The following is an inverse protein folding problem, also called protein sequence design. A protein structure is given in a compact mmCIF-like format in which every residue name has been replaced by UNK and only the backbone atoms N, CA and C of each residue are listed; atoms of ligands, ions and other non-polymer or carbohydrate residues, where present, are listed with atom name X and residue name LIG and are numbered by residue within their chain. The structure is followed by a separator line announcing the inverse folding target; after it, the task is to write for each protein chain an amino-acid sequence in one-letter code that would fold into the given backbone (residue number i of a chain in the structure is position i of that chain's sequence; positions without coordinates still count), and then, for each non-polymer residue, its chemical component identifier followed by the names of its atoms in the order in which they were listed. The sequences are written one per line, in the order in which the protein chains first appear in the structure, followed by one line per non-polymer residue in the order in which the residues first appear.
data_IF_454404733205
#
_entry.id   IF_454404733205
#
_cell.length_a   1.000
_cell.length_b   1.000
_cell.length_c   1.000
_cell.angle_alpha   90.00
_cell.angle_beta   90.00
_cell.angle_gamma   90.00
#
_symmetry.space_group_name_H-M   'P 1'
#
loop_
_entity.id
_entity.type
_entity.pdbx_description
1 polymer ?
#
# COMPACT_ATOMS: atom_id res chain seq x y z
N UNK A 1 -4.24 5.83 10.64
CA UNK A 1 -3.92 7.17 10.50
C UNK A 1 -5.64 7.62 9.57
N UNK A 2 -6.05 8.65 10.44
CA UNK A 2 -7.35 8.97 10.09
C UNK A 2 -7.09 10.75 9.81
N UNK A 3 -7.87 10.75 8.43
CA UNK A 3 -7.99 12.38 8.27
C UNK A 3 -9.39 12.97 8.73
N UNK A 4 -9.64 13.72 9.79
CA UNK A 4 -11.17 14.65 10.05
C UNK A 4 -11.28 15.85 9.14
N UNK A 5 -12.54 15.75 8.82
CA UNK A 5 -12.57 16.57 7.62
C UNK A 5 -13.24 18.30 8.51
N UNK A 6 -12.37 18.45 9.57
CA UNK A 6 -12.94 19.10 11.15
C UNK A 6 -11.28 19.59 11.38
N UNK A 7 -11.33 20.56 12.64
CA UNK A 7 -10.10 20.86 13.07
C UNK A 7 -9.98 20.34 14.77
N UNK A 8 -10.82 19.75 14.99
CA UNK A 8 -11.25 18.89 16.19
C UNK A 8 -11.33 17.77 16.05
N UNK A 9 -11.27 17.35 17.45
CA UNK A 9 -11.77 15.84 17.93
C UNK A 9 -13.39 15.92 18.59
N UNK A 10 -14.28 15.00 17.71
CA UNK A 10 -15.54 14.92 18.26
C UNK A 10 -15.70 14.11 19.67
N UNK A 11 -16.16 14.72 20.52
CA UNK A 11 -16.48 14.48 21.71
C UNK A 11 -17.54 13.26 22.22
N UNK A 12 -18.34 12.77 21.13
CA UNK A 12 -18.83 11.30 21.13
C UNK A 12 -18.26 10.52 20.07
N UNK A 13 -18.26 9.36 20.66
CA UNK A 13 -17.62 7.89 19.83
C UNK A 13 -18.32 7.94 18.08
N UNK A 14 -19.87 8.51 18.61
CA UNK A 14 -20.56 8.18 17.49
C UNK A 14 -19.99 9.42 15.88
N UNK A 15 -20.07 10.87 16.61
CA UNK A 15 -19.20 11.43 16.01
C UNK A 15 -18.30 11.22 15.53
N UNK A 16 -17.01 11.01 16.25
CA UNK A 16 -15.82 10.50 15.61
C UNK A 16 -15.95 9.87 14.66
N UNK A 17 -16.53 8.57 14.94
CA UNK A 17 -16.99 7.30 13.64
C UNK A 17 -17.44 7.85 12.60
N UNK A 18 -18.07 9.27 12.64
CA UNK A 18 -18.57 9.50 10.94
C UNK A 18 -17.57 10.99 10.56
N UNK A 19 -16.80 11.61 11.17
CA UNK A 19 -15.68 12.06 11.22
C UNK A 19 -14.70 11.56 10.43
N UNK A 20 -14.46 9.99 11.00
CA UNK A 20 -13.33 9.50 10.57
C UNK A 20 -13.91 8.32 9.07
N UNK A 21 -14.98 8.32 8.48
CA UNK A 21 -15.68 7.89 7.51
C UNK A 21 -15.54 9.11 6.45
N UNK A 22 -16.16 10.04 6.92
CA UNK A 22 -16.32 11.44 6.04
C UNK A 22 -15.13 11.42 5.73
N UNK A 23 -13.73 11.12 6.40
CA UNK A 23 -12.41 11.68 5.72
C UNK A 23 -11.97 10.72 4.89
N UNK A 24 -12.51 9.53 5.31
CA UNK A 24 -12.05 8.06 4.18
C UNK A 24 -12.83 7.91 2.74
N UNK A 25 -14.16 8.67 2.98
CA UNK A 25 -14.64 8.77 1.68
C UNK A 25 -13.95 9.88 0.88
N UNK A 26 -13.01 10.60 1.09
CA UNK A 26 -12.38 11.42 0.19
C UNK A 26 -11.46 11.11 -0.71
N UNK A 27 -11.27 9.34 -0.89
CA UNK A 27 -10.48 8.52 -1.34
C UNK A 27 -10.68 6.81 -1.63
N UNK A 28 -11.91 6.72 -0.67
CA UNK A 28 -12.38 5.57 -1.03
C UNK A 28 -13.74 5.40 -0.71
N UNK A 29 -14.18 4.66 -2.16
CA UNK A 29 -16.05 4.34 -2.43
C UNK A 29 -16.03 3.55 -2.04
N UNK A 30 -17.01 3.33 -1.28
CA UNK A 30 -18.40 2.44 -0.85
C UNK A 30 -19.63 3.21 0.23
N UNK A 31 -20.82 2.44 -0.56
CA UNK A 31 -21.77 2.50 -0.40
C UNK A 31 -22.73 2.34 1.52
N UNK A 32 -21.87 0.99 2.38
CA UNK A 32 -22.23 1.02 3.39
C UNK A 32 -21.18 1.83 4.24
N UNK A 33 -21.31 1.90 5.15
CA UNK A 33 -20.69 2.51 6.90
C UNK A 33 -19.61 1.58 6.38
N UNK A 34 -18.62 2.48 7.17
CA UNK A 34 -17.01 1.51 7.00
C UNK A 34 -16.64 1.81 8.61
N UNK A 35 -16.89 2.87 9.46
CA UNK A 35 -16.40 3.20 10.81
C UNK A 35 -16.98 2.78 11.46
N UNK A 36 -16.63 1.80 13.00
CA UNK A 36 -17.31 1.72 14.27
C UNK A 36 -16.44 2.03 15.33
N UNK A 37 -16.70 2.86 16.14
CA UNK A 37 -16.16 3.50 17.44
C UNK A 37 -16.66 2.77 18.57
N UNK A 38 -15.72 1.90 18.95
CA UNK A 38 -16.32 1.68 21.14
C UNK A 38 -15.96 2.39 22.12
N UNK A 39 -16.71 2.73 22.77
CA UNK A 39 -16.04 3.44 24.23
C UNK A 39 -17.12 4.37 24.75
N UNK A 40 -16.49 4.59 26.15
CA UNK A 40 -17.88 5.76 26.90
C UNK A 40 -17.05 7.29 26.22
N UNK A 41 -16.00 7.03 26.46
CA UNK A 41 -15.09 8.75 26.73
C UNK A 41 -14.33 8.66 25.04
N UNK A 42 -14.47 9.83 24.32
CA UNK A 42 -13.28 10.33 23.47
C UNK A 42 -11.28 10.16 23.49
N UNK A 43 -11.93 10.68 25.05
CA UNK A 43 -10.23 10.61 25.46
C UNK A 43 -9.82 8.61 25.74
N UNK A 44 -10.40 8.08 25.89
CA UNK A 44 -10.59 6.67 26.27
C UNK A 44 -11.47 5.95 25.28
N UNK A 45 -10.58 5.21 24.31
CA UNK A 45 -11.22 4.30 23.26
C UNK A 45 -11.28 2.87 23.74
N UNK A 46 -12.70 1.94 23.89
CA UNK A 46 -12.45 0.94 23.69
C UNK A 46 -12.03 0.12 22.10
N UNK A 47 -12.50 0.72 21.06
CA UNK A 47 -12.24 0.01 19.94
C UNK A 47 -11.97 1.58 18.66
N UNK A 48 -11.19 1.31 17.54
CA UNK A 48 -11.85 1.71 16.31
C UNK A 48 -11.57 0.53 15.58
N UNK A 49 -13.00 0.64 14.55
CA UNK A 49 -12.98 -0.32 13.64
C UNK A 49 -13.13 -0.02 12.25
N UNK A 50 -12.76 -0.24 11.37
CA UNK A 50 -12.53 -0.03 9.75
C UNK A 50 -12.70 -0.73 9.08
N UNK A 51 -14.25 -0.84 8.43
CA UNK A 51 -14.28 -2.34 7.80
C UNK A 51 -13.90 -1.85 5.93
N UNK A 52 -13.45 -1.93 5.22
CA UNK A 52 -13.58 -1.90 3.81
C UNK A 52 -13.86 -3.00 2.86
N UNK A 53 -14.05 -3.87 3.14
CA UNK A 53 -14.73 -4.93 2.31
C UNK A 53 -15.62 -4.74 0.83
N UNK A 54 -15.09 -4.69 -0.01
CA UNK A 54 -15.95 -3.87 -0.83
C UNK A 54 -15.92 -2.95 -1.43
N UNK A 55 -15.06 -2.12 -1.41
CA UNK A 55 -14.37 -0.54 -1.53
C UNK A 55 -13.53 -0.39 -2.39
N UNK A 56 -13.83 0.67 -2.99
CA UNK A 56 -12.52 1.16 -4.14
C UNK A 56 -11.74 2.05 -3.44
N UNK A 57 -10.69 1.76 -4.03
CA UNK A 57 -10.12 3.03 -3.64
C UNK A 57 -9.48 4.02 -4.84
N UNK A 58 -10.04 5.30 -4.89
CA UNK A 58 -9.27 6.46 -5.63
C UNK A 58 -7.64 6.51 -5.68
N UNK A 59 -7.31 6.11 -6.62
CA UNK A 59 -5.78 6.25 -6.77
C UNK A 59 -5.40 7.68 -7.34
N UNK A 60 -6.40 8.49 -7.75
CA UNK A 60 -6.26 9.87 -8.16
C UNK A 60 -5.94 10.78 -6.89
N UNK A 61 -6.91 10.48 -5.85
CA UNK A 61 -6.96 11.40 -4.94
C UNK A 61 -6.61 11.03 -3.38
N UNK A 62 -5.09 11.20 -3.54
CA UNK A 62 -4.47 10.33 -2.62
C UNK A 62 -4.63 11.34 -1.33
N UNK A 63 -4.37 10.53 0.04
CA UNK A 63 -4.22 11.83 1.18
C UNK A 63 -2.71 12.21 0.95
N UNK A 64 -2.53 13.62 1.54
CA UNK A 64 -1.66 14.30 0.89
C UNK A 64 -0.46 13.83 2.44
N UNK A 65 0.82 14.00 1.75
CA UNK A 65 1.83 13.79 2.51
C UNK A 65 1.68 13.97 4.38
N UNK A 66 2.14 12.77 4.90
CA UNK A 66 1.82 12.74 6.85
C UNK A 66 3.10 13.58 6.92
N UNK A 67 2.77 14.87 7.89
CA UNK A 67 4.13 15.42 8.72
C UNK A 67 3.56 14.79 10.45
N UNK A 68 4.41 14.27 10.41
CA UNK A 68 4.10 13.65 12.27
C UNK A 68 5.20 15.01 13.14
N UNK A 69 5.83 16.24 12.77
CA UNK A 69 6.12 17.01 13.48
C UNK A 69 5.46 18.06 14.07
N UNK A 70 5.65 18.00 15.19
CA UNK A 70 4.52 19.09 16.18
C UNK A 70 3.27 18.14 16.74
N UNK A 71 2.98 16.84 16.55
CA UNK A 71 1.71 16.33 16.77
C UNK A 71 1.98 16.45 18.24
N UNK A 72 0.56 16.68 18.52
CA UNK A 72 0.65 16.84 20.45
C UNK A 72 -0.60 15.26 20.31
N UNK A 73 -0.07 14.97 21.44
CA UNK A 73 -1.63 13.67 22.15
C UNK A 73 -2.46 14.03 21.96
N UNK A 74 -3.47 12.67 21.87
CA UNK A 74 -4.47 13.10 21.48
C UNK A 74 -5.52 12.47 22.36
N UNK A 75 -5.44 10.97 21.99
CA UNK A 75 -6.30 9.83 22.59
C UNK A 75 -5.39 8.24 22.68
N UNK A 76 -5.86 7.41 23.58
CA UNK A 76 -5.61 6.04 23.58
C UNK A 76 -6.47 5.22 23.16
N UNK A 77 -6.61 4.39 23.00
CA UNK A 77 -7.57 3.39 22.20
C UNK A 77 -6.95 1.68 22.22
N UNK A 78 -7.92 1.10 22.62
CA UNK A 78 -7.12 -0.20 22.98
C UNK A 78 -7.03 -1.02 21.91
N UNK A 79 -7.84 -0.96 21.05
CA UNK A 79 -7.79 -2.05 20.15
C UNK A 79 -8.28 -0.62 18.33
N UNK A 80 -7.24 -0.85 17.28
CA UNK A 80 -7.52 -0.60 16.24
C UNK A 80 -7.87 -1.55 15.45
N UNK A 81 -9.07 -1.66 14.63
CA UNK A 81 -9.18 -2.98 13.68
C UNK A 81 -9.44 -2.75 12.37
N UNK A 82 -8.59 -2.69 11.23
CA UNK A 82 -8.94 -2.26 9.80
C UNK A 82 -9.07 -3.63 9.19
N UNK A 83 -9.87 -4.07 8.20
CA UNK A 83 -9.85 -5.15 7.63
C UNK A 83 -10.69 -4.62 5.92
N UNK A 84 -10.78 -5.19 4.91
CA UNK A 84 -10.98 -5.40 4.11
C UNK A 84 -10.11 -6.97 2.84
N UNK A 85 -11.86 -7.23 2.36
CA UNK A 85 -11.57 -8.34 1.91
C UNK A 85 -12.62 -8.66 0.13
N UNK A 86 -12.78 -8.43 -0.63
CA UNK A 86 -11.50 -7.49 -1.27
C UNK A 86 -11.45 -5.85 -1.55
N UNK A 87 -10.63 -5.71 -1.37
CA UNK A 87 -10.63 -4.29 -1.65
C UNK A 87 -10.00 -3.61 -3.03
N UNK A 88 -10.84 -2.87 -3.30
CA UNK A 88 -10.03 -2.78 -5.49
C UNK A 88 -9.27 -1.15 -5.38
N UNK A 89 -8.25 -1.78 -5.76
CA UNK A 89 -7.88 -0.22 -6.52
C UNK A 89 -6.85 -0.97 -8.04
N UNK A 90 -6.90 0.18 -8.60
CA UNK A 90 -6.60 -0.31 -10.13
C UNK A 90 -7.05 -1.00 -11.12
N UNK A 91 -7.82 -1.44 -10.64
CA UNK A 91 -8.63 -2.50 -11.70
C UNK A 91 -8.54 -3.79 -10.73
N UNK A 92 -7.14 -4.11 -9.80
CA UNK A 92 -6.96 -5.77 -8.78
C UNK A 92 -7.70 -5.48 -7.36
N UNK A 93 -8.03 -6.36 -7.19
CA UNK A 93 -8.62 -7.19 -5.97
C UNK A 93 -7.49 -7.04 -5.30
N UNK A 94 -7.34 -6.89 -3.77
CA UNK A 94 -6.94 -7.28 -2.46
C UNK A 94 -7.20 -7.63 -1.35
N UNK A 95 -6.69 -7.85 -0.20
CA UNK A 95 -7.52 -8.03 0.58
C UNK A 95 -6.33 -7.90 1.58
N UNK A 96 -6.67 -7.18 2.77
CA UNK A 96 -6.04 -5.85 3.96
C UNK A 96 -6.58 -6.32 5.10
N UNK A 97 -5.73 -6.73 6.12
CA UNK A 97 -5.96 -6.57 7.44
C UNK A 97 -5.02 -6.17 8.53
N UNK A 98 -5.41 -5.41 9.24
CA UNK A 98 -4.40 -4.49 10.06
C UNK A 98 -5.11 -4.39 11.72
N UNK A 99 -3.86 -4.99 12.63
CA UNK A 99 -4.23 -4.75 14.06
C UNK A 99 -3.40 -4.35 15.00
N UNK A 100 -3.83 -3.19 15.90
CA UNK A 100 -3.30 -2.61 16.41
C UNK A 100 -3.83 -3.10 18.14
N UNK A 101 -2.59 -2.78 19.07
CA UNK A 101 -3.06 -2.84 20.79
C UNK A 101 -2.82 -1.71 21.41
N UNK A 102 -3.35 -1.05 22.85
CA UNK A 102 -3.30 0.02 22.88
C UNK A 102 -2.05 1.08 22.58
N UNK A 103 -2.81 1.63 21.31
CA UNK A 103 -2.44 2.73 20.42
C UNK A 103 -2.86 3.95 21.35
N UNK A 104 -1.57 4.77 21.16
CA UNK A 104 -1.24 6.17 21.14
C UNK A 104 -1.82 6.71 20.06
N UNK A 105 -2.68 7.52 19.68
CA UNK A 105 -2.94 8.61 18.94
C UNK A 105 -2.59 9.70 19.29
N UNK A 106 -2.42 10.69 18.49
CA UNK A 106 -1.60 12.14 18.19
C UNK A 106 -2.39 12.68 17.33
N UNK A 107 -2.68 13.87 17.17
CA UNK A 107 -3.18 14.67 16.73
C UNK A 107 -2.31 16.17 16.23
N UNK A 108 -2.80 16.37 14.75
CA UNK A 108 -2.07 17.44 13.92
C UNK A 108 -2.84 18.09 13.39
N UNK A 109 -3.31 19.74 13.46
CA UNK A 109 -4.40 20.82 12.23
C UNK A 109 -3.35 20.86 11.12
N UNK A 110 -4.02 20.24 10.45
CA UNK A 110 -3.11 20.52 8.71
C UNK A 110 -3.47 21.77 8.20
N UNK A 111 -2.59 22.25 7.79
CA UNK A 111 -2.87 23.67 6.79
C UNK A 111 -3.82 24.37 6.11
N UNK A 112 -4.50 22.78 5.82
CA UNK A 112 -6.34 22.99 5.15
C UNK A 112 -7.18 23.28 6.30
N UNK A 113 -6.73 23.01 7.33
CA UNK A 113 -7.81 23.10 8.85
C UNK A 113 -8.43 21.75 9.06
N UNK A 114 -8.21 20.81 8.32
CA UNK A 114 -8.42 19.59 8.56
C UNK A 114 -7.62 18.53 9.72
N UNK A 115 -8.05 17.87 10.56
CA UNK A 115 -7.09 17.35 12.11
C UNK A 115 -6.75 16.12 11.37
N UNK A 116 -5.63 15.96 11.11
CA UNK A 116 -4.35 14.29 11.04
C UNK A 116 -4.51 13.88 12.47
N UNK A 117 -5.27 12.46 12.62
CA UNK A 117 -4.79 11.36 14.04
C UNK A 117 -4.04 10.15 13.32
N UNK A 118 -2.77 10.31 14.34
CA UNK A 118 -1.44 10.03 13.63
C UNK A 118 -1.24 8.22 14.43
N UNK A 119 -1.44 7.28 13.77
CA UNK A 119 -0.44 6.33 14.88
C UNK A 119 0.59 6.56 15.47
N UNK A 120 0.85 7.06 16.65
CA UNK A 120 2.30 7.49 17.24
C UNK A 120 2.55 6.27 18.17
N UNK A 121 2.12 5.73 19.08
CA UNK A 121 2.90 4.44 19.57
C UNK A 121 1.76 3.43 19.46
N UNK A 122 2.03 2.27 19.81
CA UNK A 122 0.86 0.70 19.67
C UNK A 122 1.91 -0.29 20.71
N UNK A 123 1.47 -1.01 21.41
CA UNK A 123 2.45 -1.82 22.07
C UNK A 123 2.09 -3.29 21.58
N UNK A 124 1.47 -3.70 20.58
CA UNK A 124 1.82 -4.44 19.71
C UNK A 124 0.71 -4.03 18.33
N UNK A 125 1.03 -4.94 17.34
CA UNK A 125 0.50 -4.68 15.87
C UNK A 125 0.92 -5.69 14.89
N UNK A 126 -0.28 -6.12 14.23
CA UNK A 126 -0.21 -6.77 12.93
C UNK A 126 -0.29 -6.35 11.78
N UNK A 127 -0.12 -6.53 10.45
CA UNK A 127 -0.30 -6.05 9.41
C UNK A 127 -0.29 -7.52 8.47
N UNK A 128 -1.51 -7.46 7.67
CA UNK A 128 -1.42 -8.70 6.20
C UNK A 128 -1.97 -8.01 5.23
N UNK A 129 -1.66 -8.35 4.21
CA UNK A 129 -1.90 -7.92 2.78
C UNK A 129 -1.44 -8.75 1.76
N UNK A 130 -2.90 -9.09 1.29
CA UNK A 130 -2.93 -10.23 0.36
C UNK A 130 -3.39 -10.29 -1.25
N UNK A 131 -2.73 -10.36 -2.24
CA UNK A 131 -2.91 -10.15 -3.47
C UNK A 131 -3.05 -11.60 -4.53
N UNK A 132 -3.47 -11.77 -5.00
CA UNK A 132 -3.58 -12.77 -6.06
C UNK A 132 -2.63 -12.30 -7.08
N UNK A 133 -2.02 -13.43 -8.16
CA UNK A 133 -1.30 -13.34 -8.93
C UNK A 133 -1.53 -12.61 -9.95
N UNK A 134 -3.12 -12.87 -10.54
CA UNK A 134 -3.59 -12.20 -11.57
C UNK A 134 -4.02 -11.21 -11.31
N UNK A 135 -4.51 -10.79 -10.29
CA UNK A 135 -4.75 -9.29 -9.51
C UNK A 135 -3.26 -8.48 -9.69
N UNK A 136 -2.63 -8.69 -9.41
CA UNK A 136 -1.38 -8.16 -9.41
C UNK A 136 -0.77 -7.86 -10.87
N UNK A 137 -0.92 -8.92 -12.16
CA UNK A 137 -0.76 -8.71 -13.45
C UNK A 137 -1.27 -7.72 -13.33
N UNK A 138 -2.84 -7.97 -13.43
CA UNK A 138 -4.11 -6.83 -14.12
C UNK A 138 -3.84 -5.72 -13.55
N UNK A 139 -3.18 -5.05 -12.39
CA UNK A 139 -2.87 -3.75 -11.74
C UNK A 139 -1.52 -3.42 -12.84
N UNK A 140 -0.33 -4.07 -13.09
CA UNK A 140 0.87 -3.99 -14.27
C UNK A 140 0.29 -3.65 -15.00
N UNK A 141 -0.46 -4.14 -16.16
CA UNK A 141 -1.12 -4.35 -17.35
C UNK A 141 -1.74 -3.07 -17.17
N UNK A 142 -2.65 -2.73 -16.59
CA UNK A 142 -3.49 -1.13 -16.21
C UNK A 142 -2.36 0.05 -16.25
N UNK A 143 -0.75 0.15 -15.80
CA UNK A 143 0.05 0.75 -15.36
C UNK A 143 0.71 1.01 -16.79
N UNK A 144 1.45 -0.27 -17.07
CA UNK A 144 1.84 -0.34 -18.45
C UNK A 144 1.40 -0.18 -19.63
N UNK A 145 -0.23 0.21 -19.63
CA UNK A 145 -1.01 0.69 -20.54
C UNK A 145 -1.19 2.15 -20.90
N UNK A 146 -1.16 2.88 -19.54
CA UNK A 146 -1.23 3.74 -19.39
C UNK A 146 -0.01 4.53 -19.98
N UNK A 147 0.87 4.44 -19.80
CA UNK A 147 2.08 4.94 -19.70
C UNK A 147 2.39 4.32 -21.44
N UNK A 148 2.38 3.50 -22.37
CA UNK A 148 2.38 3.21 -23.37
C UNK A 148 1.19 3.41 -24.28
N UNK A 149 0.38 3.81 -24.41
CA UNK A 149 -1.01 4.37 -25.07
C UNK A 149 -0.20 5.54 -25.43
N UNK A 150 0.46 6.15 -25.27
CA UNK A 150 0.94 7.62 -25.57
C UNK A 150 1.72 7.24 -26.85
N UNK A 151 2.52 6.19 -26.68
CA UNK A 151 3.46 5.94 -27.80
C UNK A 151 2.72 5.29 -28.75
N UNK A 152 1.45 5.08 -28.69
CA UNK A 152 0.97 4.09 -29.97
C UNK A 152 0.80 2.61 -29.85
N UNK A 153 1.96 2.38 -28.06
CA UNK A 153 2.02 0.78 -28.29
C UNK A 153 0.55 0.10 -27.40
N UNK A 154 0.18 -0.88 -27.73
CA UNK A 154 -1.18 -1.78 -26.90
C UNK A 154 0.14 -3.09 -26.09
N UNK A 155 -0.40 -2.79 -24.86
CA UNK A 155 -0.50 -4.03 -23.95
C UNK A 155 -1.00 -5.21 -23.78
N UNK A 156 -0.80 -6.18 -24.64
CA UNK A 156 -1.33 -7.05 -24.49
C UNK A 156 -1.69 -8.19 -23.53
N UNK A 157 -0.60 -8.73 -23.07
CA UNK A 157 -0.69 -9.58 -21.66
C UNK A 157 0.54 -9.04 -20.70
N UNK A 158 0.41 -9.64 -19.67
CA UNK A 158 1.78 -9.82 -18.52
C UNK A 158 1.80 -10.55 -17.70
N UNK A 159 2.69 -11.63 -17.86
CA UNK A 159 2.60 -12.73 -16.79
C UNK A 159 3.76 -12.89 -15.72
N UNK A 160 3.42 -12.50 -14.67
CA UNK A 160 4.49 -12.58 -13.48
C UNK A 160 4.75 -14.02 -12.87
N UNK A 161 5.70 -14.26 -13.25
CA UNK A 161 6.17 -15.78 -11.87
C UNK A 161 7.19 -14.99 -10.82
N UNK A 162 7.06 -15.47 -10.10
CA UNK A 162 7.54 -15.19 -8.38
C UNK A 162 8.08 -16.42 -7.87
N UNK A 163 9.48 -16.33 -7.28
CA UNK A 163 10.51 -17.49 -6.85
C UNK A 163 10.75 -17.12 -5.96
N UNK A 164 10.46 -17.70 -4.31
CA UNK A 164 10.65 -17.18 -2.94
C UNK A 164 12.17 -17.51 -3.17
N UNK A 165 12.84 -16.25 -2.59
CA UNK A 165 14.38 -16.69 -1.76
C UNK A 165 14.58 -16.02 -0.32
N UNK A 166 13.81 -17.39 0.36
CA UNK A 166 14.09 -16.91 1.98
C UNK A 166 12.59 -16.07 2.32
N UNK A 167 12.96 -15.53 3.77
CA UNK A 167 11.64 -15.21 3.99
C UNK A 167 11.10 -13.61 3.87
N UNK A 168 12.01 -12.57 3.25
CA UNK A 168 11.88 -11.16 2.91
C UNK A 168 12.21 -11.17 1.82
N UNK A 169 12.70 -12.70 0.37
CA UNK A 169 12.75 -11.81 -0.83
C UNK A 169 12.07 -12.93 -2.17
N UNK A 170 11.61 -12.27 -2.76
CA UNK A 170 11.26 -12.53 -3.96
C UNK A 170 11.74 -12.20 -5.81
N UNK A 171 12.10 -13.31 -6.18
CA UNK A 171 12.71 -13.46 -7.30
C UNK A 171 11.28 -13.15 -8.52
N UNK A 172 11.55 -11.90 -9.11
CA UNK A 172 10.27 -11.67 -10.03
C UNK A 172 10.65 -11.78 -11.52
N UNK A 173 10.22 -12.52 -12.34
CA UNK A 173 9.69 -12.36 -13.90
C UNK A 173 8.64 -11.83 -14.36
N UNK A 174 8.50 -10.96 -14.85
CA UNK A 174 7.67 -10.64 -15.54
C UNK A 174 8.04 -10.39 -16.92
N UNK A 175 6.95 -11.28 -17.71
CA UNK A 175 6.86 -10.97 -19.65
C UNK A 175 5.32 -10.81 -19.98
N UNK A 176 6.07 -9.65 -20.58
CA UNK A 176 5.26 -8.98 -21.18
C UNK A 176 4.91 -8.69 -22.72
N UNK A 177 3.71 -9.09 -23.61
CA UNK A 177 3.61 -8.84 -24.56
C UNK A 177 2.87 -7.67 -25.16
N UNK A 178 3.71 -7.02 -25.42
CA UNK A 178 3.32 -5.36 -26.35
C UNK A 178 3.33 -5.82 -28.13
N UNK A 179 2.27 -4.92 -29.13
CA UNK A 179 2.11 -4.63 -30.68
C UNK A 179 2.05 -3.34 -30.56
N UNK A 180 2.87 -2.54 -31.69
CA UNK A 180 2.59 -1.30 -32.53
C UNK A 180 2.65 -1.70 -34.17
N UNK A 181 1.15 -1.51 -34.61
CA UNK A 181 0.86 -1.76 -35.61
C UNK A 181 1.47 -3.09 -36.46
N UNK A 182 2.37 -3.59 -37.03
CA UNK A 182 2.40 -5.07 -37.30
C UNK A 182 4.16 -5.50 -36.25
N UNK A 183 4.38 -4.88 -35.82
CA UNK A 183 4.93 -5.11 -34.75
C UNK A 183 4.94 -5.12 -33.17
N UNK A 184 5.00 -6.81 -32.98
CA UNK A 184 4.89 -7.71 -31.50
C UNK A 184 5.69 -7.47 -30.76
N UNK A 185 6.21 -7.28 -29.95
CA UNK A 185 7.58 -7.59 -29.55
C UNK A 185 6.72 -8.16 -28.00
N UNK A 186 7.86 -8.94 -27.73
CA UNK A 186 8.06 -10.47 -26.27
C UNK A 186 9.09 -9.96 -25.25
N UNK A 187 8.81 -8.70 -24.40
CA UNK A 187 9.55 -8.58 -23.53
C UNK A 187 9.32 -9.56 -22.10
N UNK A 188 10.84 -9.40 -21.64
CA UNK A 188 11.04 -10.53 -20.23
C UNK A 188 11.73 -9.58 -19.43
N UNK A 189 11.29 -9.34 -18.36
CA UNK A 189 11.99 -8.08 -17.39
C UNK A 189 11.86 -9.17 -15.71
N UNK A 190 13.66 -9.17 -15.56
CA UNK A 190 13.80 -9.97 -14.64
C UNK A 190 13.84 -9.23 -13.19
N UNK A 191 13.82 -9.35 -11.84
CA UNK A 191 14.32 -8.50 -10.80
C UNK A 191 14.22 -9.19 -9.48
N UNK A 192 14.86 -9.12 -8.49
CA UNK A 192 15.05 -9.32 -7.25
C UNK A 192 14.51 -8.25 -6.04
N UNK A 193 13.03 -8.57 -5.61
CA UNK A 193 12.78 -7.59 -4.27
C UNK A 193 12.92 -8.34 -3.03
N UNK A 194 13.40 -7.66 -2.04
CA UNK A 194 14.11 -7.81 -0.92
C UNK A 194 14.26 -7.01 0.37
N UNK A 195 13.71 -6.91 1.22
CA UNK A 195 13.63 -6.61 2.68
C UNK A 195 14.75 -6.89 3.13
N UNK A 196 15.91 -6.02 3.88
CA UNK A 196 16.63 -5.93 4.65
C UNK A 196 16.09 -5.99 5.93
N UNK A 197 16.78 -6.59 6.82
CA UNK A 197 17.12 -7.06 8.33
C UNK A 197 16.70 -5.49 8.97
N UNK A 198 17.36 -4.01 8.57
CA UNK A 198 16.90 -2.48 8.79
C UNK A 198 15.70 -2.25 8.50
N UNK A 199 14.88 -3.21 7.50
CA UNK A 199 13.48 -2.53 6.96
C UNK A 199 13.44 -1.68 5.27
N UNK A 200 14.74 -1.91 4.60
CA UNK A 200 14.86 -1.36 3.96
C UNK A 200 14.38 -1.98 2.57
N UNK A 201 13.28 -1.92 2.24
CA UNK A 201 12.77 -2.75 0.83
C UNK A 201 13.54 -2.02 -0.09
N UNK A 202 14.44 -3.35 -1.29
CA UNK A 202 14.89 -2.60 -2.64
C UNK A 202 14.80 -3.60 -3.27
N UNK A 203 14.59 -2.96 -5.03
CA UNK A 203 14.38 -3.46 -5.76
C UNK A 203 16.33 -3.80 -6.65
N UNK A 204 16.46 -5.06 -6.91
CA UNK A 204 17.86 -5.44 -7.63
C UNK A 204 17.68 -6.27 -8.63
N UNK A 205 18.95 -5.93 -9.68
CA UNK A 205 19.30 -7.10 -10.60
C UNK A 205 18.12 -7.18 -11.40
N UNK A 206 17.70 -5.62 -11.95
CA UNK A 206 16.77 -5.68 -12.81
C UNK A 206 17.19 -5.72 -14.27
N UNK A 207 16.75 -6.60 -15.54
CA UNK A 207 17.12 -6.60 -16.41
C UNK A 207 16.05 -7.28 -17.18
N UNK A 208 16.16 -6.37 -18.49
CA UNK A 208 15.17 -6.23 -19.69
C UNK A 208 16.22 -7.30 -20.52
N UNK A 209 15.18 -8.43 -21.55
CA UNK A 209 15.31 -9.26 -22.35
C UNK A 209 14.21 -9.29 -23.02
N UNK A 210 14.94 -9.22 -24.73
CA UNK A 210 13.54 -9.96 -25.49
C UNK A 210 14.45 -10.20 -26.96
N UNK A 211 13.47 -11.13 -28.00
CA UNK A 211 13.98 -11.86 -28.95
C UNK A 211 14.37 -10.26 -30.43
N UNK A 212 15.06 -10.64 -31.24
CA UNK A 212 15.16 -9.19 -32.09
C UNK A 212 15.29 -7.95 -31.67
N UNK A 213 15.64 -7.25 -33.15
CA UNK A 213 16.17 -5.82 -32.97
C UNK A 213 15.21 -4.86 -32.49
N UNK A 214 13.63 -4.99 -32.24
CA UNK A 214 12.46 -4.29 -31.89
C UNK A 214 12.91 -4.41 -30.11
N UNK A 215 12.59 -5.66 -29.70
CA UNK A 215 12.57 -5.76 -28.42
C UNK A 215 14.34 -5.52 -28.17
N UNK A 216 15.07 -5.59 -28.71
CA UNK A 216 16.27 -5.10 -27.98
C UNK A 216 16.35 -3.49 -27.69
N UNK A 217 15.35 -2.75 -28.74
CA UNK A 217 15.35 -1.15 -29.04
C UNK A 217 14.54 -0.70 -27.52
N UNK A 218 12.86 -1.54 -27.32
CA UNK A 218 12.46 -1.45 -26.30
C UNK A 218 13.11 -1.50 -24.78
N UNK A 219 14.03 -2.53 -24.97
CA UNK A 219 14.78 -3.16 -23.99
C UNK A 219 15.62 -1.32 -23.60
N UNK A 220 16.22 -1.77 -24.55
CA UNK A 220 17.56 0.03 -24.14
C UNK A 220 16.49 1.35 -24.17
N UNK A 221 15.74 1.35 -24.23
CA UNK A 221 14.68 2.54 -23.99
C UNK A 221 14.09 2.81 -22.84
N UNK A 222 13.80 1.68 -21.57
CA UNK A 222 13.42 1.20 -20.45
C UNK A 222 14.42 1.24 -19.56
N UNK A 223 15.85 0.93 -19.86
CA UNK A 223 16.78 0.96 -18.92
C UNK A 223 16.78 1.75 -17.98
N UNK A 224 17.22 2.93 -18.79
CA UNK A 224 17.57 4.42 -17.98
C UNK A 224 16.11 4.56 -16.51
N UNK A 225 14.88 4.22 -16.89
CA UNK A 225 13.94 3.62 -15.80
C UNK A 225 13.90 2.54 -15.25
N UNK A 226 14.95 1.45 -15.46
CA UNK A 226 15.01 0.33 -14.68
C UNK A 226 16.11 1.10 -13.73
N UNK A 227 17.37 0.91 -13.79
CA UNK A 227 18.60 1.64 -13.49
C UNK A 227 18.29 3.30 -12.40
N UNK A 228 16.98 3.58 -12.50
CA UNK A 228 16.72 4.68 -11.42
C UNK A 228 15.90 3.72 -10.48
N UNK A 229 15.45 2.49 -10.59
CA UNK A 229 14.95 1.85 -9.37
C UNK A 229 15.79 0.82 -8.60
N UNK A 230 16.89 0.38 -9.17
CA UNK A 230 18.00 -0.84 -9.03
C UNK A 230 18.32 -0.74 -7.92
N UNK A 231 18.43 0.43 -7.52
CA UNK A 231 18.89 0.63 -6.03
C UNK A 231 18.15 1.85 -5.18
N UNK A 232 17.04 1.96 -5.51
CA UNK A 232 16.32 3.08 -4.85
C UNK A 232 15.45 2.06 -3.26
N UNK A 233 16.18 2.78 -2.08
CA UNK A 233 16.05 1.96 -0.69
C UNK A 233 14.78 2.82 -0.58
N UNK A 234 13.70 1.89 -0.50
CA UNK A 234 12.45 2.11 0.31
C UNK A 234 12.70 1.93 1.55
N UNK A 235 13.05 2.83 2.05
CA UNK A 235 12.87 1.97 4.10
C UNK A 235 11.61 2.22 4.92
N UNK A 236 11.40 1.49 4.92
CA UNK A 236 9.91 0.61 5.52
C UNK A 236 9.37 1.05 6.70
N UNK A 237 10.71 1.42 7.40
CA UNK A 237 10.97 1.84 8.90
C UNK A 237 10.72 3.73 9.13
N UNK A 238 10.97 4.45 7.99
CA UNK A 238 10.36 5.43 8.04
C UNK A 238 9.01 5.61 7.28
N UNK A 239 7.98 4.82 7.32
CA UNK A 239 6.47 5.12 7.63
C UNK A 239 6.44 6.11 8.59
N UNK A 240 5.71 7.10 8.64
CA UNK A 240 5.41 8.32 9.78
C UNK A 240 4.71 7.88 10.99
N UNK A 241 5.17 6.20 11.72
CA UNK A 241 3.93 5.75 12.35
C UNK A 241 4.83 6.51 13.93
N UNK A 242 5.39 7.45 14.01
CA UNK A 242 6.08 8.22 15.22
C UNK A 242 7.29 7.11 15.68
N UNK A 243 7.15 6.69 17.04
CA UNK A 243 7.80 5.61 17.94
C UNK A 243 7.69 4.17 17.47
N UNK A 244 6.78 3.44 16.37
CA UNK A 244 6.19 2.35 15.94
C UNK A 244 7.70 1.98 15.19
N UNK A 245 8.09 0.66 16.02
CA UNK A 245 8.99 -0.50 14.60
C UNK A 245 8.40 -1.10 14.89
N UNK A 246 8.79 -1.81 13.19
CA UNK A 246 8.30 -2.92 12.53
C UNK A 246 9.22 -3.79 13.13
N UNK A 247 8.53 -5.10 13.84
CA UNK A 247 9.93 -5.80 14.49
C UNK A 247 9.92 -7.28 13.77
N UNK A 248 9.05 -7.55 12.82
CA UNK A 248 9.26 -8.74 12.07
C UNK A 248 8.25 -8.67 10.68
N UNK A 249 8.59 -9.03 9.36
CA UNK A 249 8.70 -9.17 8.06
C UNK A 249 8.75 -9.83 7.43
N UNK A 250 7.68 -10.54 6.72
CA UNK A 250 7.74 -11.79 6.02
C UNK A 250 7.14 -12.23 4.63
N UNK A 251 7.59 -12.63 3.51
CA UNK A 251 7.09 -12.64 2.11
C UNK A 251 6.40 -14.03 1.87
N UNK A 252 5.21 -14.35 1.53
CA UNK A 252 5.19 -15.92 0.97
C UNK A 252 4.68 -15.63 -0.44
N UNK A 253 4.78 -15.95 -1.40
CA UNK A 253 4.44 -16.37 -2.64
C UNK A 253 4.30 -17.79 -3.24
N UNK A 254 3.20 -18.46 -2.65
CA UNK A 254 2.94 -20.02 -2.81
C UNK A 254 1.77 -19.72 -3.19
N UNK A 255 0.55 -20.62 -4.21
CA UNK A 255 -0.81 -20.64 -4.48
C UNK A 255 -1.10 -19.48 -5.40
N UNK A 256 -0.87 -19.08 -6.14
CA UNK A 256 -0.97 -17.85 -6.72
C UNK A 256 -1.54 -16.87 -6.05
N UNK A 257 -0.71 -16.53 -4.70
CA UNK A 257 -0.94 -15.46 -3.91
C UNK A 257 0.39 -14.70 -3.42
N UNK A 258 0.19 -13.70 -3.60
CA UNK A 258 1.44 -13.20 -2.51
C UNK A 258 0.59 -12.86 -1.30
N UNK A 259 1.88 -13.04 -0.20
CA UNK A 259 0.97 -12.48 1.17
C UNK A 259 2.11 -11.77 1.56
N UNK A 260 1.91 -10.48 2.34
CA UNK A 260 3.06 -9.71 3.33
C UNK A 260 2.18 -9.65 4.43
N UNK A 261 3.30 -10.49 5.77
CA UNK A 261 3.01 -10.04 7.03
C UNK A 261 3.69 -9.52 7.56
N UNK A 262 3.53 -8.91 8.63
CA UNK A 262 4.29 -7.66 9.38
C UNK A 262 3.96 -7.29 10.58
N UNK A 263 4.61 -7.31 11.44
CA UNK A 263 4.44 -7.15 13.16
C UNK A 263 5.00 -6.10 13.21
N UNK A 264 4.63 -4.94 14.23
CA UNK A 264 5.17 -3.86 14.76
C UNK A 264 4.52 -3.73 16.01
N UNK A 265 5.53 -2.78 17.33
CA UNK A 265 5.08 -2.20 18.16
C UNK A 265 5.99 -0.94 18.78
N UNK A 266 5.76 -0.17 19.34
CA UNK A 266 6.65 0.81 20.33
C UNK A 266 7.75 -0.51 21.18
N UNK A 267 8.80 -0.07 21.49
CA UNK A 267 9.44 -1.16 22.29
C UNK A 267 8.81 -0.41 23.75
#
# INVERSE_FOLDING_TARGET
MFILPRNEIPEAPDALARAIEEGLRSFISRPEKMVAVGGGDASALDSIAVDLSGATIDHHHRPPPLDPSEAIPAMVVRHIYVSGEPISILGGDFGFQFEASNVELYQKVQPEGKLLLIMYRAQDGNIRFEISRSAAESMIMKGASKLAEKEGVVVDNAQLELTPRGPRALDGKLTVSAHKFIFHPALSLAGTFAVSDDLVATVSNLKCHGKGPIAALACAAITPSLSKIERRAFPLSALPLGEIQLRDLTIDAANEKIVVRARFGSL
#
